data_IF_427853403556
#
_entry.id   IF_427853403556
#
_cell.length_a   1.000
_cell.length_b   1.000
_cell.length_c   1.000
_cell.angle_alpha   90.00
_cell.angle_beta   90.00
_cell.angle_gamma   90.00
#
_symmetry.space_group_name_H-M   'P 1'
#
loop_
_entity.id
_entity.type
_entity.pdbx_description
1 polymer ?
#
# COMPACT_ATOMS: atom_id res chain seq x y z
N UNK A 1 -2.43 -12.32 -1.53
CA UNK A 1 -1.18 -12.83 -1.15
C UNK A 1 -0.93 -11.29 -0.68
N UNK A 2 0.17 -11.45 0.34
CA UNK A 2 0.77 -10.46 1.00
C UNK A 2 2.48 -10.05 0.49
N UNK A 3 2.75 -9.27 -0.05
CA UNK A 3 4.25 -9.03 0.17
C UNK A 3 5.04 -7.67 0.54
N UNK A 4 6.07 -7.97 1.54
CA UNK A 4 6.59 -6.65 1.96
C UNK A 4 7.67 -6.13 1.03
N UNK A 5 7.14 -4.62 0.68
CA UNK A 5 7.88 -3.49 0.37
C UNK A 5 9.24 -2.62 1.20
N UNK A 6 8.75 -2.39 2.25
CA UNK A 6 9.82 -1.42 2.57
C UNK A 6 9.38 -1.76 4.43
N UNK A 7 10.11 -0.93 5.31
CA UNK A 7 9.95 -0.99 6.58
C UNK A 7 8.49 -0.43 6.53
N UNK A 8 7.80 -1.11 7.29
CA UNK A 8 6.05 -1.08 7.69
C UNK A 8 5.61 -0.34 6.29
N UNK A 9 5.88 -1.24 5.36
CA UNK A 9 5.10 -1.21 4.02
C UNK A 9 4.83 -2.25 3.44
N UNK A 10 3.43 -2.88 3.30
CA UNK A 10 3.07 -4.29 2.73
C UNK A 10 2.19 -4.10 1.40
N UNK A 11 2.53 -5.27 0.45
CA UNK A 11 1.39 -5.01 -0.18
C UNK A 11 0.68 -6.26 -0.17
N UNK A 12 -0.75 -6.15 -0.35
CA UNK A 12 -1.82 -6.84 -0.62
C UNK A 12 -2.35 -7.23 -1.98
N UNK A 13 -2.65 -8.43 -2.76
CA UNK A 13 -2.88 -8.51 -3.80
C UNK A 13 -4.17 -9.46 -3.91
N UNK A 14 -5.49 -8.91 -4.34
CA UNK A 14 -6.44 -8.87 -4.51
C UNK A 14 -6.77 -9.55 -6.35
N UNK A 15 -6.95 -10.84 -6.77
CA UNK A 15 -7.75 -10.93 -8.11
C UNK A 15 -8.84 -10.75 -8.52
N UNK A 16 -9.45 -10.00 -9.53
CA UNK A 16 -10.29 -9.44 -9.92
C UNK A 16 -10.62 -9.94 -11.35
N UNK A 17 -11.60 -10.15 -11.76
CA UNK A 17 -12.22 -10.46 -13.29
C UNK A 17 -11.48 -9.58 -14.08
N UNK A 18 -11.00 -8.26 -13.63
CA UNK A 18 -10.80 -7.23 -14.64
C UNK A 18 -9.37 -6.97 -14.39
N UNK A 19 -8.39 -7.58 -13.47
CA UNK A 19 -7.03 -7.82 -13.11
C UNK A 19 -6.78 -7.63 -11.64
N UNK A 20 -5.55 -7.46 -11.67
CA UNK A 20 -4.89 -7.38 -9.77
C UNK A 20 -4.84 -6.00 -9.15
N UNK A 21 -6.06 -6.16 -8.82
CA UNK A 21 -5.80 -4.66 -7.32
C UNK A 21 -5.09 -4.95 -6.23
N UNK A 22 -3.98 -4.03 -6.22
CA UNK A 22 -3.06 -3.92 -5.07
C UNK A 22 -3.51 -2.99 -4.76
N UNK A 23 -2.79 -3.14 -2.81
CA UNK A 23 -3.37 -2.08 -2.04
C UNK A 23 -1.69 -2.14 -1.12
N UNK A 24 -1.32 -0.97 -0.47
CA UNK A 24 -0.41 -0.70 -0.34
C UNK A 24 -0.71 -0.12 1.56
N UNK A 25 -0.38 -0.59 2.44
CA UNK A 25 -0.90 -0.69 3.73
C UNK A 25 0.56 -0.73 4.88
N UNK A 26 0.24 0.15 5.86
CA UNK A 26 1.05 -0.23 7.06
C UNK A 26 0.45 -0.37 8.51
N UNK A 27 0.95 -1.10 9.31
CA UNK A 27 0.20 -1.29 10.57
C UNK A 27 0.73 -0.55 11.51
N UNK A 28 -0.10 -0.36 12.48
CA UNK A 28 -0.37 0.89 13.64
C UNK A 28 0.45 0.12 15.17
N UNK A 29 0.24 0.68 15.80
CA UNK A 29 1.05 0.23 17.25
C UNK A 29 -0.37 -0.26 17.93
N UNK A 30 -1.86 0.20 17.46
CA UNK A 30 -3.02 -0.49 18.03
C UNK A 30 -3.59 -1.47 17.48
N UNK A 31 -2.68 -2.11 16.41
CA UNK A 31 -2.56 -3.31 15.25
C UNK A 31 -3.73 -3.21 14.17
N UNK A 32 -4.02 -2.08 13.79
CA UNK A 32 -4.86 -1.91 13.19
C UNK A 32 -3.96 -1.94 11.24
N UNK A 33 -4.27 -2.32 10.37
CA UNK A 33 -4.34 -2.03 8.91
C UNK A 33 -4.58 -1.04 8.23
N UNK A 34 -3.54 -0.11 7.98
CA UNK A 34 -4.54 1.39 7.52
C UNK A 34 -3.78 1.22 5.49
N UNK A 35 -4.62 0.83 5.01
CA UNK A 35 -4.81 1.27 3.67
C UNK A 35 -4.50 2.87 2.91
N UNK A 36 -3.76 2.71 2.82
CA UNK A 36 -3.25 4.25 2.62
C UNK A 36 -3.27 4.09 0.58
N UNK A 37 -3.30 3.78 -0.24
CA UNK A 37 -3.52 3.66 -1.69
C UNK A 37 -3.81 2.29 -1.83
N UNK A 38 -4.59 2.23 -3.45
CA UNK A 38 -4.94 1.06 -4.09
C UNK A 38 -5.11 1.47 -5.51
N UNK A 39 -4.58 0.21 -5.97
CA UNK A 39 -4.67 0.96 -7.48
C UNK A 39 -4.94 -0.95 -8.66
N UNK A 40 -5.25 -0.71 -9.69
CA UNK A 40 -5.44 -1.79 -10.48
C UNK A 40 -4.10 -1.77 -11.55
N UNK A 41 -3.44 -2.95 -11.42
CA UNK A 41 -1.86 -3.64 -12.05
C UNK A 41 -2.45 -2.82 -13.29
N UNK A 42 -1.43 -2.57 -14.22
CA UNK A 42 -1.37 -2.66 -15.51
C UNK A 42 -0.30 -2.93 -15.94
N UNK A 43 0.92 -3.28 -15.06
CA UNK A 43 2.35 -3.47 -15.04
C UNK A 43 2.91 -3.95 -14.16
N UNK A 44 3.67 -5.53 -14.68
CA UNK A 44 4.34 -6.28 -13.71
C UNK A 44 4.87 -5.73 -11.84
N UNK A 45 5.35 -4.84 -11.61
CA UNK A 45 6.19 -4.02 -10.73
C UNK A 45 5.39 -3.32 -10.34
N UNK A 46 5.32 -2.40 -8.83
CA UNK A 46 4.81 -1.74 -8.13
C UNK A 46 5.58 -0.22 -8.67
N UNK A 47 4.65 0.64 -8.98
CA UNK A 47 5.30 2.06 -9.83
C UNK A 47 5.59 2.21 -8.42
N UNK A 48 6.37 2.96 -8.46
CA UNK A 48 7.47 3.91 -7.50
C UNK A 48 6.54 5.13 -7.47
N UNK A 49 5.75 5.72 -7.83
CA UNK A 49 5.37 6.76 -7.74
C UNK A 49 4.00 6.58 -6.45
N UNK A 50 3.35 5.08 -6.45
CA UNK A 50 2.27 4.71 -5.91
C UNK A 50 2.80 4.23 -4.44
N UNK A 51 4.28 3.99 -4.39
CA UNK A 51 5.47 4.05 -3.22
C UNK A 51 5.73 5.14 -2.51
N UNK A 52 5.39 6.23 -3.32
CA UNK A 52 5.87 7.61 -2.57
C UNK A 52 4.83 8.05 -2.18
N UNK A 53 3.49 7.74 -2.92
CA UNK A 53 2.24 8.41 -1.97
C UNK A 53 2.40 7.43 -0.82
N UNK A 54 2.22 5.91 -0.98
CA UNK A 54 2.26 5.84 -0.02
C UNK A 54 3.42 6.25 1.91
N UNK A 55 4.37 6.30 0.98
CA UNK A 55 5.16 7.06 2.53
C UNK A 55 4.91 8.52 2.44
N UNK A 56 4.07 9.03 1.67
CA UNK A 56 3.63 10.34 2.08
C UNK A 56 2.45 10.21 3.02
N UNK A 57 1.70 9.50 2.52
CA UNK A 57 0.15 9.37 3.52
C UNK A 57 0.44 8.41 4.67
N UNK A 58 1.32 7.76 4.74
CA UNK A 58 1.78 6.81 5.92
C UNK A 58 2.76 8.28 7.16
N UNK A 59 3.34 9.08 6.52
CA UNK A 59 3.74 10.39 7.33
C UNK A 59 2.95 11.30 8.03
N UNK A 60 1.62 11.68 7.14
CA UNK A 60 1.15 12.27 7.60
C UNK A 60 -0.32 11.60 8.52
N UNK A 61 -0.59 10.29 8.58
CA UNK A 61 -1.01 9.75 9.40
C UNK A 61 -0.90 9.94 10.66
N UNK A 62 0.95 9.62 10.93
CA UNK A 62 1.29 9.55 12.35
C UNK A 62 1.65 11.55 12.51
N UNK A 63 2.09 12.28 11.83
CA UNK A 63 2.41 13.44 11.85
C UNK A 63 1.10 14.52 10.96
N UNK A 64 -0.38 14.69 11.92
CA UNK A 64 -1.14 15.13 11.19
C UNK A 64 -0.71 16.72 11.58
N UNK A 65 -1.27 17.80 10.94
CA UNK A 65 -0.74 19.20 10.99
C UNK A 65 -1.39 19.94 11.80
#
# INVERSE_FOLDING_TARGET
>A
MIKKLESNLYEIRIHLSHGISRSIYFKTVDHNNVIVTTFIKKSQKTPQSELKKARNRRRKYHDPD
#
